data_IF_759629842340
#
_entry.id   IF_759629842340
#
_cell.length_a   1.000
_cell.length_b   1.000
_cell.length_c   1.000
_cell.angle_alpha   90.00
_cell.angle_beta   90.00
_cell.angle_gamma   90.00
#
_symmetry.space_group_name_H-M   'P 1'
#
loop_
_entity.id
_entity.type
_entity.pdbx_description
1 polymer ?
#
# COMPACT_ATOMS: atom_id res chain seq x y z
N UNK A 1 -53.47 50.58 8.66
CA UNK A 1 -53.41 49.24 7.49
C UNK A 1 -53.94 47.56 7.82
N UNK A 2 -54.83 47.53 7.68
CA UNK A 2 -55.25 46.06 7.98
C UNK A 2 -55.03 45.28 6.77
N UNK A 3 -53.48 45.26 6.38
CA UNK A 3 -53.85 44.45 4.60
C UNK A 3 -53.88 43.00 5.33
N UNK A 4 -54.88 42.67 4.49
CA UNK A 4 -55.02 41.23 4.32
C UNK A 4 -54.70 41.29 2.85
N UNK A 5 -53.40 40.58 2.36
CA UNK A 5 -52.85 40.73 1.52
C UNK A 5 -53.38 39.29 0.54
N UNK A 6 -54.35 39.01 -0.18
CA UNK A 6 -54.34 37.73 -0.81
C UNK A 6 -54.07 38.05 -2.61
N UNK A 7 -53.02 38.09 -2.81
CA UNK A 7 -52.63 38.35 -4.16
C UNK A 7 -51.93 36.91 -4.27
N UNK A 8 -52.54 35.98 -5.46
CA UNK A 8 -52.48 35.43 -6.42
C UNK A 8 -50.84 35.15 -6.79
N UNK A 9 -49.98 35.73 -6.84
CA UNK A 9 -48.40 36.02 -6.72
C UNK A 9 -47.61 37.37 -6.34
N UNK A 10 -47.16 37.42 -5.23
CA UNK A 10 -46.34 38.01 -4.76
C UNK A 10 -44.62 38.08 -5.34
N UNK A 11 -44.47 39.25 -6.04
CA UNK A 11 -42.74 39.03 -6.66
C UNK A 11 -42.05 39.66 -5.81
N UNK A 12 -41.01 39.44 -5.09
CA UNK A 12 -40.31 40.49 -4.22
C UNK A 12 -39.13 40.54 -5.56
N UNK A 13 -38.37 42.05 -5.27
CA UNK A 13 -37.13 42.13 -6.69
C UNK A 13 -36.27 42.72 -5.32
N UNK A 14 -36.06 42.78 -3.91
CA UNK A 14 -35.39 41.88 -2.99
C UNK A 14 -35.70 41.40 -1.99
N UNK A 15 -34.64 41.12 -0.87
CA UNK A 15 -35.08 40.58 0.30
C UNK A 15 -36.06 41.15 1.54
N UNK A 16 -37.01 40.21 1.57
CA UNK A 16 -38.06 40.96 2.69
C UNK A 16 -37.43 40.66 3.76
N UNK A 17 -36.97 41.87 5.03
CA UNK A 17 -36.81 41.21 6.32
C UNK A 17 -37.78 41.39 7.50
N UNK A 18 -38.28 40.78 7.68
CA UNK A 18 -39.12 41.06 9.13
C UNK A 18 -38.59 42.09 10.19
N UNK A 19 -39.49 42.99 10.67
CA UNK A 19 -39.31 43.93 11.43
C UNK A 19 -40.62 44.18 12.48
N UNK A 20 -40.35 45.04 13.39
CA UNK A 20 -41.20 45.22 14.25
C UNK A 20 -41.46 44.17 15.20
N UNK A 21 -42.55 43.90 15.56
CA UNK A 21 -43.72 43.29 16.38
C UNK A 21 -43.78 41.66 16.10
N UNK A 22 -43.18 41.39 14.89
CA UNK A 22 -42.60 39.70 14.73
C UNK A 22 -41.83 39.56 15.40
N UNK A 23 -41.92 38.31 16.54
CA UNK A 23 -40.58 38.03 17.17
C UNK A 23 -40.59 36.16 17.06
N UNK A 24 -41.84 35.68 16.34
CA UNK A 24 -41.81 34.46 15.65
C UNK A 24 -42.92 34.06 15.01
N UNK A 25 -42.63 33.45 14.25
CA UNK A 25 -43.97 32.19 13.19
C UNK A 25 -44.97 31.34 13.81
N UNK A 26 -44.76 31.08 15.40
CA UNK A 26 -45.35 29.80 15.35
C UNK A 26 -44.51 28.12 15.52
N UNK A 27 -45.68 27.40 15.77
CA UNK A 27 -44.78 26.35 15.79
C UNK A 27 -45.28 25.94 14.47
N UNK A 28 -43.60 25.76 13.13
CA UNK A 28 -44.14 24.86 11.84
C UNK A 28 -43.26 23.32 11.98
N UNK A 29 -43.70 23.16 11.17
CA UNK A 29 -43.10 21.57 11.28
C UNK A 29 -42.96 21.10 9.86
N UNK A 30 -43.14 22.31 8.60
CA UNK A 30 -43.26 21.53 7.46
C UNK A 30 -41.80 21.68 7.17
N UNK A 31 -41.47 20.29 6.53
CA UNK A 31 -39.78 20.31 6.32
C UNK A 31 -38.91 20.30 7.23
N UNK A 32 -39.36 19.95 8.26
CA UNK A 32 -38.78 19.83 9.78
C UNK A 32 -38.92 18.75 10.10
N UNK A 33 -38.04 18.16 10.79
CA UNK A 33 -38.81 16.68 11.75
C UNK A 33 -39.46 17.21 13.10
N UNK A 34 -39.10 18.41 13.81
CA UNK A 34 -39.33 18.76 15.29
C UNK A 34 -40.61 19.99 14.61
N UNK A 35 -41.63 20.69 15.76
CA UNK A 35 -42.17 21.59 15.56
C UNK A 35 -41.74 22.69 16.45
N UNK A 36 -41.33 23.58 15.82
CA UNK A 36 -40.67 24.81 16.84
C UNK A 36 -41.02 26.04 16.50
N UNK A 37 -41.02 26.69 17.35
CA UNK A 37 -41.75 28.33 17.79
C UNK A 37 -40.30 29.05 17.29
N UNK A 38 -40.18 29.66 16.25
CA UNK A 38 -38.93 30.44 16.02
C UNK A 38 -38.90 32.19 16.15
N UNK A 39 -37.82 32.35 16.38
CA UNK A 39 -37.90 33.83 16.81
C UNK A 39 -37.00 34.15 15.28
N UNK A 40 -37.82 34.78 14.65
CA UNK A 40 -37.69 35.70 12.87
C UNK A 40 -37.25 36.72 13.39
N UNK A 41 -37.18 37.27 14.28
CA UNK A 41 -36.61 38.98 14.50
C UNK A 41 -35.54 38.92 13.54
N UNK A 42 -35.68 40.01 12.40
CA UNK A 42 -34.33 40.36 11.75
C UNK A 42 -33.84 39.30 10.86
N UNK A 43 -34.93 38.33 10.13
CA UNK A 43 -34.50 37.33 9.56
C UNK A 43 -35.10 37.69 7.97
N UNK A 44 -34.77 37.23 7.00
CA UNK A 44 -34.90 37.48 5.80
C UNK A 44 -36.26 36.57 5.71
N UNK A 45 -37.20 36.84 4.36
CA UNK A 45 -38.15 36.04 4.22
C UNK A 45 -37.48 34.88 3.26
N UNK A 46 -36.72 34.70 2.68
CA UNK A 46 -36.30 33.76 2.21
C UNK A 46 -35.74 33.06 3.28
N UNK A 47 -34.86 33.62 4.30
CA UNK A 47 -34.18 32.41 5.18
C UNK A 47 -35.25 32.02 6.23
N UNK A 48 -36.58 32.24 6.19
CA UNK A 48 -37.47 31.93 6.53
C UNK A 48 -37.92 30.63 5.73
N UNK A 49 -37.96 30.85 4.62
CA UNK A 49 -39.12 30.38 4.09
C UNK A 49 -37.97 28.59 3.44
N UNK A 50 -36.44 28.80 3.41
CA UNK A 50 -35.37 28.21 3.34
C UNK A 50 -35.27 27.04 4.74
N UNK A 51 -35.97 27.61 5.98
CA UNK A 51 -36.04 27.20 6.90
C UNK A 51 -37.24 25.84 7.06
N UNK A 52 -38.06 26.56 6.28
CA UNK A 52 -39.29 26.14 6.57
C UNK A 52 -39.52 24.27 5.67
N UNK A 53 -38.90 24.98 4.44
CA UNK A 53 -38.77 23.65 3.36
C UNK A 53 -37.92 23.06 3.11
N UNK A 54 -36.79 23.19 3.86
CA UNK A 54 -35.54 22.39 3.86
C UNK A 54 -35.67 21.34 5.33
N UNK A 55 -35.41 20.06 4.20
CA UNK A 55 -35.29 18.80 5.27
C UNK A 55 -33.97 18.43 6.53
N UNK A 56 -34.48 18.73 7.66
CA UNK A 56 -33.37 18.69 8.72
C UNK A 56 -32.81 16.95 8.30
N UNK A 57 -31.36 17.20 8.08
CA UNK A 57 -30.90 15.72 7.74
C UNK A 57 -29.66 15.94 8.47
N UNK A 58 -29.79 14.55 9.31
CA UNK A 58 -28.38 14.87 10.29
C UNK A 58 -26.96 14.22 9.93
N UNK A 59 -26.18 14.68 10.12
CA UNK A 59 -24.77 14.27 9.51
C UNK A 59 -24.24 12.90 9.48
N UNK A 60 -23.23 12.47 9.04
CA UNK A 60 -22.68 11.27 8.92
C UNK A 60 -20.87 11.35 8.97
N UNK A 61 -20.18 10.39 9.97
CA UNK A 61 -19.16 10.57 10.36
C UNK A 61 -18.36 9.69 9.83
N UNK A 62 -17.10 10.13 8.86
CA UNK A 62 -15.58 9.06 9.05
C UNK A 62 -15.15 9.49 9.70
N UNK A 63 -14.23 7.88 10.32
CA UNK A 63 -13.56 8.09 11.30
C UNK A 63 -12.02 8.26 10.53
N UNK A 64 -11.09 9.00 11.70
CA UNK A 64 -10.00 8.90 11.06
C UNK A 64 -9.18 7.65 10.80
N UNK A 65 -8.21 8.12 9.97
CA UNK A 65 -7.27 6.68 9.86
C UNK A 65 -5.74 7.50 9.40
N UNK A 66 -4.93 6.41 9.58
CA UNK A 66 -3.60 6.27 9.64
C UNK A 66 -3.01 5.70 8.14
N UNK A 67 -1.77 6.48 6.95
CA UNK A 67 -1.25 5.56 6.12
C UNK A 67 0.02 5.46 6.83
N UNK A 68 0.85 4.70 6.43
CA UNK A 68 2.66 4.27 6.59
C UNK A 68 2.97 3.79 5.23
N UNK A 69 4.24 4.43 5.00
CA UNK A 69 4.66 4.10 4.02
C UNK A 69 6.23 3.67 4.36
N UNK A 70 6.64 2.43 3.87
CA UNK A 70 7.96 1.94 4.46
C UNK A 70 8.56 2.20 3.25
N UNK A 71 9.84 3.10 2.79
CA UNK A 71 10.70 3.59 1.70
C UNK A 71 11.18 2.13 0.74
N UNK A 72 11.94 1.16 1.70
CA UNK A 72 12.48 0.24 0.84
C UNK A 72 11.55 -1.01 1.46
N UNK A 73 10.18 -0.91 1.16
CA UNK A 73 9.27 -1.82 1.21
C UNK A 73 9.64 -2.56 -0.13
N UNK A 74 10.21 -4.08 -0.22
CA UNK A 74 10.38 -4.62 -1.89
C UNK A 74 10.70 -5.92 -1.11
N UNK A 75 11.23 -7.12 -1.86
CA UNK A 75 11.99 -8.26 -2.07
C UNK A 75 13.34 -7.81 -2.51
N UNK A 76 14.41 -8.28 -1.49
CA UNK A 76 15.70 -8.04 -2.01
C UNK A 76 16.56 -9.69 -1.31
N UNK A 77 18.24 -9.47 -2.20
CA UNK A 77 18.90 -10.94 -1.99
C UNK A 77 18.64 -11.00 -0.65
N UNK A 78 19.23 -12.01 0.11
CA UNK A 78 19.06 -12.51 1.41
C UNK A 78 20.79 -11.97 1.41
N UNK A 79 21.42 -11.16 2.73
CA UNK A 79 22.14 -11.27 3.00
C UNK A 79 22.65 -9.11 2.64
N UNK A 80 21.60 -8.71 1.62
CA UNK A 80 21.43 -7.14 1.51
C UNK A 80 21.64 -7.05 3.40
N UNK A 81 22.14 -5.54 3.14
CA UNK A 81 22.15 -4.77 4.04
C UNK A 81 20.87 -3.76 3.83
N UNK A 82 19.81 -3.14 4.09
CA UNK A 82 19.02 -2.06 4.14
C UNK A 82 18.51 -0.92 5.14
N UNK A 83 18.34 -0.11 5.12
CA UNK A 83 18.14 0.93 6.29
C UNK A 83 16.90 1.22 6.01
N UNK A 84 15.60 0.98 7.18
CA UNK A 84 14.27 0.97 7.19
C UNK A 84 13.64 2.59 7.04
N UNK A 85 13.33 3.05 6.50
CA UNK A 85 13.33 4.74 6.47
C UNK A 85 11.73 4.81 6.28
N UNK A 86 10.84 5.27 7.50
CA UNK A 86 9.52 5.44 7.18
C UNK A 86 8.29 7.07 7.01
N UNK A 87 7.30 7.12 6.74
CA UNK A 87 6.68 8.03 6.60
C UNK A 87 5.43 7.75 7.00
N UNK A 88 4.58 8.65 7.95
CA UNK A 88 2.75 8.45 8.32
C UNK A 88 2.56 9.77 7.49
N UNK A 89 1.08 9.77 7.33
CA UNK A 89 0.24 10.50 6.89
C UNK A 89 -0.94 10.12 8.07
N UNK A 90 -1.55 11.26 8.59
CA UNK A 90 -2.79 10.89 8.83
C UNK A 90 -4.42 12.01 8.16
N UNK A 91 -5.28 11.48 8.34
CA UNK A 91 -6.89 11.55 7.44
C UNK A 91 -7.33 11.97 8.96
N UNK A 92 -7.49 13.10 9.49
CA UNK A 92 -8.83 13.28 10.24
C UNK A 92 -10.50 12.85 10.36
N UNK A 93 -10.81 12.30 9.45
CA UNK A 93 -12.27 11.97 8.83
C UNK A 93 -12.47 13.43 8.46
N UNK A 94 -14.11 13.16 8.73
CA UNK A 94 -14.85 14.33 8.29
C UNK A 94 -16.18 13.79 8.54
N UNK A 95 -16.89 15.09 8.30
CA UNK A 95 -18.53 15.40 8.77
C UNK A 95 -19.06 15.30 7.09
N UNK A 96 -20.66 15.05 6.75
CA UNK A 96 -21.13 14.95 5.42
C UNK A 96 -21.57 16.46 5.37
N UNK A 97 -21.96 17.35 7.06
CA UNK A 97 -21.83 18.47 7.03
C UNK A 97 -21.59 19.18 8.06
N UNK A 98 -21.08 20.48 7.71
CA UNK A 98 -20.70 21.72 8.99
C UNK A 98 -19.05 21.67 8.47
N UNK A 99 -18.50 22.42 9.92
CA UNK A 99 -17.30 22.43 9.16
C UNK A 99 -16.12 21.18 9.49
N UNK A 100 -14.60 21.57 9.11
CA UNK A 100 -13.62 20.57 9.70
C UNK A 100 -13.94 19.37 10.92
N UNK A 101 -13.25 18.92 11.07
CA UNK A 101 -13.53 17.77 12.38
C UNK A 101 -12.79 18.76 13.37
N UNK A 102 -11.85 19.47 13.39
CA UNK A 102 -10.54 19.58 14.37
C UNK A 102 -10.03 19.18 14.88
N UNK A 103 -9.76 17.82 14.59
CA UNK A 103 -8.98 16.39 15.07
C UNK A 103 -7.35 16.57 14.71
N UNK A 104 -6.58 16.58 15.56
CA UNK A 104 -5.33 16.34 15.61
C UNK A 104 -4.44 15.60 15.97
N UNK A 105 -3.63 15.14 15.70
CA UNK A 105 -2.91 13.89 16.30
C UNK A 105 -2.08 14.55 17.30
N UNK A 106 -2.54 14.02 18.30
CA UNK A 106 -1.86 14.05 19.79
C UNK A 106 -0.56 13.38 20.32
N UNK A 107 -0.40 12.10 19.40
CA UNK A 107 0.91 11.52 19.95
C UNK A 107 1.27 10.49 18.48
N UNK A 108 2.08 10.10 18.25
CA UNK A 108 2.75 8.96 17.28
C UNK A 108 3.18 7.74 17.89
N UNK A 109 2.96 7.05 17.86
CA UNK A 109 3.90 5.50 17.78
C UNK A 109 4.13 4.75 16.43
N UNK A 110 5.62 4.31 16.33
CA UNK A 110 5.91 3.70 15.25
C UNK A 110 6.90 2.36 15.86
N UNK A 111 6.12 1.44 15.49
CA UNK A 111 7.11 0.07 15.98
C UNK A 111 7.34 -0.84 14.73
N UNK A 112 8.31 -1.65 14.59
CA UNK A 112 8.44 -2.07 13.45
C UNK A 112 8.32 -3.58 14.43
N UNK A 113 8.35 -4.66 13.52
CA UNK A 113 8.83 -6.25 13.79
C UNK A 113 9.39 -6.46 14.79
N UNK A 114 11.07 -6.01 15.35
CA UNK A 114 11.72 -6.07 16.61
C UNK A 114 11.30 -5.82 17.62
N UNK A 115 10.03 -4.80 17.74
CA UNK A 115 9.40 -4.55 18.66
C UNK A 115 10.31 -2.75 19.03
N UNK A 116 10.42 -2.14 18.36
CA UNK A 116 11.47 -1.00 18.76
C UNK A 116 10.58 0.18 17.93
N UNK A 117 10.44 0.95 19.04
CA UNK A 117 9.51 2.19 18.66
C UNK A 117 10.18 3.48 18.67
N UNK A 118 9.21 4.47 17.78
CA UNK A 118 9.79 5.70 17.29
C UNK A 118 8.48 6.86 17.36
N UNK A 119 8.43 7.69 17.93
CA UNK A 119 7.54 8.57 18.54
C UNK A 119 7.16 9.95 17.75
N UNK A 120 7.74 9.52 16.22
CA UNK A 120 7.86 10.65 15.13
C UNK A 120 7.06 10.53 13.65
N UNK A 121 6.58 11.10 13.04
CA UNK A 121 5.81 10.71 12.40
C UNK A 121 6.50 10.71 10.77
N UNK A 122 8.18 10.77 11.16
CA UNK A 122 8.80 10.28 10.07
C UNK A 122 9.87 10.16 10.46
N UNK A 123 11.06 8.85 10.37
CA UNK A 123 12.20 8.47 10.46
C UNK A 123 12.39 7.05 9.92
N UNK A 124 13.80 6.64 10.86
CA UNK A 124 14.29 5.57 9.85
C UNK A 124 14.73 4.31 11.62
N UNK A 125 14.70 3.39 11.08
CA UNK A 125 15.33 2.50 12.17
C UNK A 125 17.04 1.73 11.83
N UNK A 126 17.24 1.23 12.70
CA UNK A 126 18.75 0.51 12.63
C UNK A 126 18.55 -0.20 11.05
N UNK A 127 20.14 -0.68 10.60
CA UNK A 127 20.14 -1.03 9.51
C UNK A 127 20.23 -2.88 9.78
N UNK A 128 19.26 -3.29 8.70
CA UNK A 128 18.67 -4.54 9.11
C UNK A 128 19.29 -5.52 7.95
N UNK A 129 19.76 -6.64 8.33
CA UNK A 129 20.53 -7.49 7.33
C UNK A 129 19.12 -8.42 6.72
N UNK A 130 18.88 -8.47 5.47
CA UNK A 130 17.67 -9.31 4.83
C UNK A 130 17.99 -10.67 4.92
N UNK A 131 17.61 -11.49 5.69
CA UNK A 131 17.60 -12.89 6.05
C UNK A 131 16.52 -13.89 5.13
N UNK A 132 16.91 -14.79 5.16
CA UNK A 132 15.54 -16.11 4.51
C UNK A 132 14.21 -15.89 5.77
N UNK A 133 13.45 -15.54 4.71
CA UNK A 133 11.69 -15.65 5.25
C UNK A 133 11.66 -14.38 6.33
N UNK A 134 12.56 -13.34 5.94
CA UNK A 134 12.02 -11.98 6.68
C UNK A 134 10.91 -11.56 6.01
N UNK A 135 10.05 -10.98 6.98
CA UNK A 135 8.75 -10.30 6.74
C UNK A 135 9.10 -9.18 7.88
N UNK A 136 9.56 -7.88 7.55
CA UNK A 136 10.13 -6.63 7.88
C UNK A 136 8.49 -5.75 7.55
N UNK A 137 8.01 -5.41 8.40
CA UNK A 137 6.91 -4.46 8.60
C UNK A 137 7.17 -2.93 9.68
N UNK A 138 6.45 -2.05 9.62
CA UNK A 138 6.16 -0.60 10.51
C UNK A 138 4.78 -0.93 10.51
N UNK A 139 4.43 -0.70 12.28
CA UNK A 139 2.92 -0.49 11.92
C UNK A 139 2.99 0.63 12.80
N UNK A 140 2.33 2.05 12.34
CA UNK A 140 2.31 3.09 12.80
C UNK A 140 0.99 3.51 13.26
N UNK A 141 1.07 3.81 14.46
CA UNK A 141 -0.47 4.45 15.86
C UNK A 141 -0.43 5.85 15.90
N UNK A 142 -1.63 6.62 15.41
CA UNK A 142 -2.01 7.64 15.83
C UNK A 142 -2.85 8.15 17.03
N UNK A 143 -2.79 8.59 17.96
CA UNK A 143 -3.33 8.96 18.87
C UNK A 143 -3.98 10.26 18.32
N UNK A 144 -5.09 10.22 18.81
CA UNK A 144 -6.11 11.54 18.21
C UNK A 144 -6.85 12.16 19.07
N UNK A 145 -7.17 13.32 19.37
CA UNK A 145 -8.07 14.47 20.06
C UNK A 145 -9.55 14.24 19.66
N UNK A 146 -10.58 14.34 20.60
CA UNK A 146 -11.66 14.40 20.44
C UNK A 146 -12.23 15.64 18.99
N UNK A 147 -13.35 14.95 17.95
CA UNK A 147 -13.46 15.84 17.59
C UNK A 147 -14.40 17.09 17.97
N UNK A 148 -14.89 17.97 16.90
CA UNK A 148 -16.10 18.91 17.55
C UNK A 148 -17.20 18.60 16.99
N UNK A 149 -18.38 19.25 17.38
CA UNK A 149 -19.66 18.37 17.34
C UNK A 149 -20.23 19.00 15.96
N UNK A 150 -20.37 18.30 14.99
CA UNK A 150 -20.99 17.63 13.40
C UNK A 150 -21.97 19.18 13.53
N UNK A 151 -22.45 19.63 12.63
CA UNK A 151 -23.85 20.24 11.95
C UNK A 151 -24.66 18.91 11.15
N UNK A 152 -26.13 19.68 11.44
CA UNK A 152 -26.71 19.38 10.37
C UNK A 152 -26.92 20.12 8.96
N UNK A 153 -27.43 19.86 7.64
CA UNK A 153 -27.71 20.37 6.73
C UNK A 153 -28.12 22.10 6.40
N UNK A 154 -28.89 22.57 7.61
CA UNK A 154 -28.90 23.52 7.68
C UNK A 154 -27.72 24.37 8.67
N UNK A 155 -26.90 24.07 9.09
CA UNK A 155 -26.14 24.38 9.90
C UNK A 155 -26.20 24.72 12.07
N UNK A 156 -27.04 23.83 12.22
CA UNK A 156 -27.71 23.55 13.74
C UNK A 156 -26.90 22.40 13.82
N UNK A 157 -26.26 22.28 15.53
CA UNK A 157 -25.93 21.05 16.17
C UNK A 157 -26.59 19.72 15.54
N UNK A 158 -25.69 18.76 15.55
CA UNK A 158 -26.52 17.49 15.13
C UNK A 158 -27.22 16.75 16.13
N UNK A 159 -28.46 16.78 16.31
CA UNK A 159 -29.17 16.10 17.02
C UNK A 159 -29.82 14.58 17.13
N UNK A 160 -29.48 13.42 17.45
CA UNK A 160 -28.43 13.42 18.10
C UNK A 160 -27.21 14.01 18.60
N UNK A 161 -26.30 14.39 19.40
CA UNK A 161 -24.68 15.09 18.95
C UNK A 161 -24.14 14.21 18.64
N UNK A 162 -23.85 14.41 17.22
CA UNK A 162 -22.82 13.49 16.51
C UNK A 162 -21.20 13.89 16.81
N UNK A 163 -20.26 13.35 16.90
CA UNK A 163 -18.89 13.65 17.07
C UNK A 163 -18.09 12.79 16.58
N UNK A 164 -17.11 12.68 16.46
CA UNK A 164 -15.86 11.65 16.60
C UNK A 164 -15.32 11.66 17.74
N UNK A 165 -15.17 10.45 18.48
CA UNK A 165 -14.80 10.73 19.89
C UNK A 165 -13.05 10.46 19.88
N UNK A 166 -12.20 11.08 21.06
CA UNK A 166 -10.83 10.81 20.76
C UNK A 166 -10.83 9.55 20.83
N UNK A 167 -9.06 8.73 20.04
CA UNK A 167 -9.12 7.69 20.23
C UNK A 167 -8.16 7.01 19.30
N UNK A 168 -7.70 6.32 18.85
CA UNK A 168 -6.11 5.80 18.27
C UNK A 168 -6.38 5.14 16.77
N UNK A 169 -6.13 5.72 15.39
CA UNK A 169 -5.90 4.36 14.43
C UNK A 169 -4.38 4.08 14.03
N UNK A 170 -4.55 2.97 13.26
CA UNK A 170 -3.44 2.22 12.94
C UNK A 170 -3.10 1.52 11.99
N UNK A 171 -2.11 1.87 10.97
CA UNK A 171 -1.79 1.17 9.56
C UNK A 171 -0.27 0.41 10.02
N UNK A 172 -0.47 -0.86 9.39
CA UNK A 172 0.99 -1.35 8.92
C UNK A 172 1.22 -1.24 7.38
N UNK A 173 3.00 -1.03 7.21
CA UNK A 173 3.33 -0.55 5.73
C UNK A 173 3.17 -2.16 4.75
N UNK A 174 3.85 -1.90 3.85
CA UNK A 174 4.27 -3.08 3.42
C UNK A 174 5.98 -3.75 3.76
N UNK A 175 5.80 -5.09 3.58
CA UNK A 175 7.03 -5.29 3.63
C UNK A 175 8.58 -5.43 3.52
N UNK A 176 9.75 -5.83 3.85
CA UNK A 176 10.99 -5.79 3.43
C UNK A 176 10.86 -7.46 3.39
N UNK A 177 11.39 -8.22 2.52
CA UNK A 177 11.16 -9.48 2.65
C UNK A 177 12.76 -9.98 1.70
N UNK A 178 13.03 -10.99 1.65
CA UNK A 178 13.99 -11.73 1.62
C UNK A 178 13.73 -12.93 0.60
N UNK A 179 15.05 -13.05 -0.24
CA UNK A 179 14.34 -13.95 -1.37
C UNK A 179 16.36 -14.05 -2.28
N UNK A 180 16.48 -15.57 -2.04
CA UNK A 180 17.83 -16.58 -2.89
C UNK A 180 17.17 -16.10 -4.52
N UNK A 181 18.26 -15.88 -5.12
CA UNK A 181 18.81 -15.80 -6.49
C UNK A 181 18.22 -16.86 -7.14
N UNK A 182 18.13 -17.30 -8.62
CA UNK A 182 18.26 -18.59 -9.17
C UNK A 182 19.69 -17.63 -9.95
N UNK A 183 20.78 -18.34 -10.60
CA UNK A 183 21.91 -17.56 -11.56
C UNK A 183 22.02 -18.70 -12.87
N UNK A 184 22.31 -18.00 -13.85
CA UNK A 184 22.19 -19.13 -15.34
C UNK A 184 23.12 -18.33 -16.14
N UNK A 185 23.89 -19.01 -17.10
CA UNK A 185 24.65 -18.22 -18.37
C UNK A 185 25.44 -19.22 -19.07
N UNK A 186 26.76 -18.97 -19.24
CA UNK A 186 27.73 -19.96 -19.72
C UNK A 186 29.23 -19.54 -19.26
N UNK A 187 30.04 -20.54 -19.40
CA UNK A 187 31.59 -20.25 -19.09
C UNK A 187 32.88 -20.50 -20.13
N UNK A 188 33.49 -20.07 -20.42
CA UNK A 188 34.53 -20.35 -21.41
C UNK A 188 35.59 -21.32 -21.09
N UNK A 189 35.16 -22.09 -19.24
CA UNK A 189 35.96 -23.36 -18.83
C UNK A 189 35.19 -24.01 -18.51
N UNK A 190 36.05 -25.14 -18.05
CA UNK A 190 35.22 -26.43 -17.20
C UNK A 190 35.78 -26.47 -15.74
N UNK A 191 36.28 -25.39 -15.50
CA UNK A 191 36.48 -25.77 -13.82
C UNK A 191 35.85 -26.09 -13.14
N UNK A 192 36.07 -26.25 -11.84
CA UNK A 192 34.83 -26.38 -10.58
C UNK A 192 34.13 -25.76 -10.51
N UNK A 193 32.87 -26.01 -10.24
CA UNK A 193 31.48 -24.81 -9.77
C UNK A 193 31.63 -24.77 -8.15
N UNK A 194 31.88 -23.89 -7.92
CA UNK A 194 32.11 -23.00 -6.47
C UNK A 194 30.86 -22.08 -6.26
N UNK A 195 30.46 -21.42 -5.26
CA UNK A 195 29.84 -20.74 -4.88
C UNK A 195 29.80 -19.10 -5.71
N UNK A 196 31.49 -18.87 -5.61
CA UNK A 196 31.71 -17.49 -6.52
C UNK A 196 31.41 -17.47 -8.04
N UNK A 197 31.75 -18.70 -8.74
CA UNK A 197 31.89 -18.90 -9.76
C UNK A 197 30.30 -18.90 -10.26
N UNK A 198 29.18 -19.42 -9.50
CA UNK A 198 27.65 -19.35 -9.71
C UNK A 198 27.57 -17.88 -9.21
N UNK A 199 27.69 -17.36 -8.60
CA UNK A 199 27.19 -16.14 -8.26
C UNK A 199 27.51 -15.01 -9.04
N UNK A 200 28.52 -15.54 -10.04
CA UNK A 200 28.86 -14.32 -11.03
C UNK A 200 28.21 -14.35 -12.38
N UNK A 201 27.41 -15.58 -12.33
CA UNK A 201 26.42 -15.40 -13.21
C UNK A 201 25.25 -14.57 -13.58
N UNK A 202 24.50 -14.52 -14.22
CA UNK A 202 23.37 -13.76 -14.54
C UNK A 202 22.41 -14.20 -13.14
N UNK A 203 22.08 -13.07 -12.57
CA UNK A 203 20.62 -13.15 -11.67
C UNK A 203 19.36 -13.57 -12.02
N UNK A 204 18.53 -14.21 -11.62
CA UNK A 204 17.03 -13.62 -11.61
C UNK A 204 16.38 -12.40 -10.90
N UNK A 205 17.25 -11.95 -10.10
CA UNK A 205 17.08 -10.63 -9.89
C UNK A 205 15.44 -10.57 -8.45
N UNK A 206 15.10 -12.03 -9.07
CA UNK A 206 13.60 -11.96 -7.99
C UNK A 206 13.67 -13.77 -7.39
N UNK A 207 13.19 -13.92 -6.56
CA UNK A 207 12.84 -15.48 -6.41
C UNK A 207 12.31 -16.37 -7.56
N UNK A 208 12.82 -17.45 -8.14
CA UNK A 208 12.02 -18.65 -8.53
C UNK A 208 10.90 -19.24 -7.92
N UNK A 209 9.58 -19.93 -8.86
CA UNK A 209 8.48 -20.94 -8.28
C UNK A 209 9.01 -22.02 -9.31
N UNK A 210 8.47 -22.95 -8.81
CA UNK A 210 7.92 -24.41 -9.73
C UNK A 210 6.86 -23.74 -10.70
N UNK A 211 7.27 -24.23 -12.07
CA UNK A 211 7.05 -23.67 -13.60
C UNK A 211 7.77 -22.46 -13.85
N UNK A 212 8.19 -21.71 -12.96
CA UNK A 212 9.27 -20.89 -13.66
C UNK A 212 9.97 -21.19 -14.48
N UNK A 213 10.23 -20.26 -15.80
CA UNK A 213 11.09 -20.92 -17.15
C UNK A 213 11.95 -19.41 -16.87
N UNK A 214 12.88 -19.74 -16.82
CA UNK A 214 14.38 -18.64 -17.71
C UNK A 214 15.01 -19.25 -19.27
N UNK A 215 15.50 -18.11 -19.59
CA UNK A 215 16.23 -18.37 -21.29
C UNK A 215 17.62 -18.09 -20.85
N UNK A 216 18.69 -19.13 -21.49
CA UNK A 216 19.66 -18.85 -21.41
C UNK A 216 20.28 -18.92 -22.58
N UNK A 217 20.88 -18.05 -23.25
CA UNK A 217 21.59 -17.79 -24.04
C UNK A 217 22.94 -18.22 -23.86
N UNK A 218 23.71 -18.69 -25.20
CA UNK A 218 24.63 -19.48 -24.99
C UNK A 218 25.64 -19.35 -26.44
N UNK A 219 26.46 -18.14 -25.84
CA UNK A 219 27.26 -17.66 -27.32
C UNK A 219 27.94 -18.48 -27.44
N UNK A 220 28.92 -17.80 -29.35
CA UNK A 220 30.05 -18.70 -29.05
C UNK A 220 31.09 -19.04 -28.34
N UNK A 221 31.64 -19.77 -28.68
CA UNK A 221 33.25 -20.01 -27.84
C UNK A 221 32.62 -20.24 -26.25
N UNK A 222 31.51 -20.43 -25.91
CA UNK A 222 31.21 -20.67 -24.65
C UNK A 222 31.38 -22.77 -24.49
N UNK A 223 32.31 -23.06 -23.39
CA UNK A 223 32.37 -24.31 -23.40
C UNK A 223 31.29 -24.94 -22.29
N UNK A 224 30.68 -24.56 -21.63
CA UNK A 224 29.75 -24.55 -20.41
C UNK A 224 28.75 -23.91 -20.55
N UNK A 225 27.55 -24.55 -20.41
CA UNK A 225 25.95 -23.65 -19.79
C UNK A 225 26.20 -24.10 -18.47
N UNK A 226 25.42 -23.00 -17.72
CA UNK A 226 24.98 -23.51 -16.39
C UNK A 226 23.60 -22.56 -15.86
N UNK A 227 22.83 -23.28 -15.52
CA UNK A 227 21.24 -23.16 -14.44
C UNK A 227 21.70 -23.58 -12.92
N UNK A 228 21.24 -22.59 -12.21
CA UNK A 228 21.09 -22.94 -10.73
C UNK A 228 20.41 -22.08 -9.84
N UNK A 229 19.58 -23.38 -8.89
CA UNK A 229 18.57 -22.54 -8.09
C UNK A 229 18.68 -23.45 -6.76
N UNK A 230 17.50 -22.68 -5.69
CA UNK A 230 17.86 -23.21 -4.14
C UNK A 230 17.11 -24.57 -4.71
N UNK A 231 17.68 -25.70 -4.09
CA UNK A 231 17.68 -26.92 -3.64
C UNK A 231 15.76 -27.15 -3.48
N UNK A 232 15.34 -26.48 -2.94
CA UNK A 232 13.50 -26.65 -2.34
C UNK A 232 12.81 -26.60 -3.37
N UNK A 233 13.19 -25.96 -4.35
CA UNK A 233 12.15 -26.04 -5.21
C UNK A 233 12.46 -27.46 -6.57
N UNK A 234 12.82 -27.99 -5.88
CA UNK A 234 12.91 -29.62 -7.02
C UNK A 234 13.96 -29.22 -7.56
N UNK A 235 13.64 -30.82 -8.58
CA UNK A 235 14.55 -31.01 -9.67
C UNK A 235 13.79 -29.98 -10.74
N UNK A 236 14.77 -29.97 -11.91
CA UNK A 236 14.41 -29.17 -13.24
C UNK A 236 13.18 -30.18 -14.25
N UNK A 237 12.37 -29.07 -14.26
CA UNK A 237 11.02 -30.12 -15.22
C UNK A 237 11.65 -30.77 -16.39
N UNK A 238 11.98 -29.20 -17.23
CA UNK A 238 12.54 -29.32 -18.64
C UNK A 238 13.54 -28.32 -19.12
N UNK A 239 14.79 -29.05 -20.20
CA UNK A 239 15.45 -28.12 -20.67
C UNK A 239 15.01 -28.22 -22.21
N UNK A 240 14.72 -26.93 -22.60
CA UNK A 240 14.44 -27.21 -24.22
C UNK A 240 15.10 -26.21 -25.31
N UNK A 241 15.99 -26.63 -26.04
CA UNK A 241 16.50 -26.31 -27.10
C UNK A 241 15.91 -25.57 -27.61
N UNK A 242 15.53 -24.41 -27.91
CA UNK A 242 15.01 -23.46 -28.77
C UNK A 242 15.60 -23.42 -30.11
N UNK A 243 16.89 -23.42 -30.75
CA UNK A 243 17.46 -23.65 -31.77
C UNK A 243 17.16 -24.72 -32.51
N UNK A 244 17.15 -25.98 -31.85
CA UNK A 244 16.86 -27.44 -32.36
C UNK A 244 15.35 -27.54 -32.36
N UNK A 245 15.00 -26.99 -32.47
CA UNK A 245 13.55 -26.95 -32.74
C UNK A 245 12.53 -27.36 -32.10
N UNK A 246 12.68 -26.97 -30.25
CA UNK A 246 12.45 -26.92 -29.11
C UNK A 246 12.37 -28.60 -28.51
N UNK A 247 13.45 -29.01 -29.25
CA UNK A 247 14.03 -30.56 -28.43
C UNK A 247 13.78 -30.69 -27.18
N UNK A 248 13.66 -31.88 -26.66
CA UNK A 248 13.72 -31.80 -24.87
C UNK A 248 15.08 -32.64 -24.63
N UNK A 249 15.93 -31.32 -23.99
CA UNK A 249 17.44 -31.64 -23.58
C UNK A 249 17.92 -31.59 -22.36
N UNK A 250 16.90 -32.01 -21.45
CA UNK A 250 17.07 -32.20 -20.30
C UNK A 250 18.32 -33.06 -19.51
N UNK A 251 18.47 -34.67 -20.29
CA UNK A 251 18.98 -35.31 -20.15
C UNK A 251 20.62 -34.93 -20.49
N UNK A 252 20.80 -34.15 -21.41
CA UNK A 252 22.42 -33.57 -21.43
C UNK A 252 22.81 -33.18 -20.27
N UNK A 253 22.25 -32.47 -19.38
CA UNK A 253 22.87 -31.73 -18.55
C UNK A 253 23.02 -32.76 -16.99
N UNK A 254 24.59 -32.58 -16.59
CA UNK A 254 24.66 -33.21 -15.08
C UNK A 254 23.99 -32.25 -14.28
N UNK A 255 23.50 -32.55 -12.78
CA UNK A 255 22.95 -32.12 -11.81
C UNK A 255 24.04 -32.62 -10.70
N UNK A 256 24.80 -31.42 -10.03
CA UNK A 256 25.45 -31.55 -8.88
C UNK A 256 24.95 -31.09 -7.54
N UNK A 257 24.72 -30.54 -6.33
CA UNK A 257 24.73 -29.59 -5.63
C UNK A 257 25.45 -28.87 -5.02
N UNK A 258 25.73 -27.78 -4.78
CA UNK A 258 27.02 -26.87 -4.71
C UNK A 258 25.90 -25.93 -3.69
N UNK A 259 26.85 -25.76 -2.27
CA UNK A 259 26.27 -24.32 -1.52
C UNK A 259 26.41 -23.31 -2.03
N UNK A 260 25.85 -22.03 -2.31
CA UNK A 260 25.69 -20.96 -2.81
C UNK A 260 25.09 -19.93 -1.30
N UNK A 261 26.17 -19.00 -1.03
CA UNK A 261 25.98 -17.57 -0.44
C UNK A 261 25.20 -16.89 -1.24
N UNK A 262 24.30 -16.04 0.10
CA UNK A 262 23.20 -14.80 -0.26
C UNK A 262 24.72 -13.71 -1.06
N UNK A 263 23.85 -12.25 -0.61
CA UNK A 263 24.70 -10.98 -1.09
C UNK A 263 25.90 -10.60 0.45
N UNK A 264 26.42 -10.41 0.34
CA UNK A 264 27.77 -10.25 1.11
C UNK A 264 28.26 -10.98 1.75
N UNK A 265 28.55 -12.26 1.16
CA UNK A 265 28.92 -13.72 2.02
C UNK A 265 27.70 -14.68 2.78
N UNK A 266 26.64 -13.94 2.63
CA UNK A 266 25.64 -14.26 3.76
C UNK A 266 24.87 -15.95 3.57
N UNK A 267 25.02 -16.69 4.93
CA UNK A 267 24.62 -18.13 4.58
C UNK A 267 24.23 -18.69 3.77
N UNK A 268 25.04 -19.53 3.10
CA UNK A 268 25.48 -20.71 1.99
C UNK A 268 24.09 -21.37 2.38
N UNK A 269 23.42 -21.93 1.15
CA UNK A 269 22.14 -23.14 1.67
C UNK A 269 22.64 -23.65 0.69
N UNK A 270 22.29 -25.13 -0.04
CA UNK A 270 22.02 -26.17 -1.03
C UNK A 270 21.61 -25.65 -2.32
N UNK A 271 21.93 -25.35 -3.45
CA UNK A 271 21.92 -25.54 -4.66
C UNK A 271 21.74 -26.66 -5.84
N UNK A 272 20.53 -27.27 -6.45
CA UNK A 272 20.65 -27.73 -7.61
C UNK A 272 21.33 -27.17 -8.69
N UNK A 273 22.40 -27.12 -8.96
CA UNK A 273 23.23 -27.13 -9.78
C UNK A 273 23.03 -28.17 -11.47
N UNK A 274 22.83 -27.28 -12.52
CA UNK A 274 22.63 -28.25 -13.91
C UNK A 274 23.78 -27.57 -15.01
N UNK A 275 24.56 -28.44 -15.34
CA UNK A 275 25.41 -28.11 -16.72
C UNK A 275 25.84 -28.73 -17.61
N UNK A 276 25.88 -28.54 -18.68
CA UNK A 276 26.45 -29.40 -19.94
C UNK A 276 27.43 -28.54 -20.51
N UNK A 277 28.75 -29.43 -20.72
CA UNK A 277 29.74 -29.40 -21.31
C UNK A 277 30.22 -29.59 -22.97
N UNK A 278 30.43 -28.57 -23.48
CA UNK A 278 30.47 -28.66 -24.97
C UNK A 278 31.99 -29.39 -24.87
N UNK A 279 32.09 -30.33 -26.13
CA UNK A 279 33.53 -31.06 -26.22
C UNK A 279 34.50 -30.50 -26.78
N UNK A 280 34.27 -28.91 -27.76
CA UNK A 280 34.99 -28.24 -28.18
C UNK A 280 34.20 -26.78 -27.79
N UNK A 281 34.69 -25.58 -27.84
CA UNK A 281 34.32 -24.49 -27.58
C UNK A 281 32.75 -24.36 -28.31
N UNK A 282 31.54 -23.54 -28.14
CA UNK A 282 30.17 -23.72 -28.72
C UNK A 282 30.74 -22.88 -30.18
N UNK A 283 30.79 -23.19 -31.08
CA UNK A 283 30.81 -22.88 -33.02
C UNK A 283 29.35 -21.88 -33.23
N UNK A 284 28.33 -22.23 -32.40
CA UNK A 284 27.04 -21.46 -32.75
C UNK A 284 26.37 -20.48 -31.59
N UNK A 285 25.74 -19.80 -31.37
CA UNK A 285 24.74 -19.20 -30.67
C UNK A 285 23.74 -19.71 -30.33
N UNK A 286 22.89 -19.78 -29.34
CA UNK A 286 21.88 -20.89 -29.29
C UNK A 286 21.31 -20.58 -27.91
N UNK A 287 20.07 -20.72 -27.70
CA UNK A 287 19.08 -20.62 -26.90
C UNK A 287 18.82 -21.82 -25.87
N UNK A 288 18.44 -22.22 -24.86
CA UNK A 288 18.05 -23.08 -23.95
C UNK A 288 17.38 -22.04 -23.09
N UNK A 289 15.74 -23.21 -23.30
CA UNK A 289 14.71 -22.53 -21.84
C UNK A 289 14.64 -23.66 -21.04
N UNK A 290 14.87 -22.98 -19.83
CA UNK A 290 14.96 -23.95 -18.43
C UNK A 290 13.43 -23.63 -17.82
N UNK A 291 12.60 -24.88 -17.82
CA UNK A 291 11.44 -24.68 -16.65
C UNK A 291 12.10 -25.48 -15.30
N UNK A 292 11.73 -25.06 -14.27
CA UNK A 292 12.18 -25.39 -12.99
C UNK A 292 10.81 -25.74 -12.32
#
# INVERSE_FOLDING_TARGET
MDGNYSADNVYFTSDLTLAGNYTSIGNITKGQTETKNWAVTGMSVKDIMTAITTKKLQPTATNPSVGVILTEAKAYEVGTTVTPSYTTSFNKGAYTFGPDTGITVSSWTVKDTKNVTKTTATGTFDALQVTDGINYTVTATAAYTEGAVAKDNIGGDSDPVIKIPAGSASKTSAAITGYRNSFYGTLESKGELTSDIIRGLTKSGRALADGNTISVTVPVGAQRVIFAYPKTLGDVNKVLDVNGLNANITSAFTKIEVNVEGAAGYTAIAYNVYYTDYANPNDKANTYTVTI
#
